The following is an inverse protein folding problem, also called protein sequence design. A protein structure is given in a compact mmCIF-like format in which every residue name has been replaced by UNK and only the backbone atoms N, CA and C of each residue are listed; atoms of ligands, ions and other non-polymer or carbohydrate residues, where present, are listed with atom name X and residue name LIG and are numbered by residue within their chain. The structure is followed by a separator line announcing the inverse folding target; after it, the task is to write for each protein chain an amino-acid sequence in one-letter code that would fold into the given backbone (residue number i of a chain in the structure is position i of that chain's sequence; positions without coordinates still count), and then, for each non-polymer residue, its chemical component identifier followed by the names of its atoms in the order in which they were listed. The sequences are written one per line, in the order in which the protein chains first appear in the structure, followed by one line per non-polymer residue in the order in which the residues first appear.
data_IF_907788448516
#
_entry.id   IF_907788448516
#
_cell.length_a   1.000
_cell.length_b   1.000
_cell.length_c   1.000
_cell.angle_alpha   90.00
_cell.angle_beta   90.00
_cell.angle_gamma   90.00
#
_symmetry.space_group_name_H-M   'P 1'
#
loop_
_entity.id
_entity.type
_entity.pdbx_description
1 polymer ?
#
# COMPACT_ATOMS: atom_id res chain seq x y z
N UNK A 1 15.80 -13.56 14.01
CA UNK A 1 16.25 -14.72 13.52
C UNK A 1 15.34 -14.78 12.41
N UNK A 2 15.44 -16.14 11.54
CA UNK A 2 15.30 -16.54 10.05
C UNK A 2 13.83 -17.38 10.00
N UNK A 3 12.70 -16.77 10.49
CA UNK A 3 11.43 -17.84 10.45
C UNK A 3 11.59 -18.57 8.65
N UNK A 4 10.74 -19.29 8.88
CA UNK A 4 10.35 -19.86 7.47
C UNK A 4 9.35 -18.66 7.04
N UNK A 5 8.87 -19.09 5.61
CA UNK A 5 8.08 -17.97 4.83
C UNK A 5 6.72 -18.08 5.83
N UNK A 6 6.15 -19.42 6.02
CA UNK A 6 5.01 -19.65 6.76
C UNK A 6 4.82 -18.69 8.29
N UNK A 7 6.07 -19.30 9.48
CA UNK A 7 5.84 -18.29 10.33
C UNK A 7 6.20 -17.08 10.68
N UNK A 8 6.88 -16.48 8.97
CA UNK A 8 6.60 -15.07 9.17
C UNK A 8 5.23 -14.58 8.96
N UNK A 9 4.82 -15.04 7.81
CA UNK A 9 3.08 -14.57 7.13
C UNK A 9 1.87 -14.46 8.45
N UNK A 10 2.66 -15.65 9.51
CA UNK A 10 1.77 -16.06 10.70
C UNK A 10 2.14 -14.71 11.67
N UNK A 11 3.07 -14.55 11.85
CA UNK A 11 3.89 -12.94 12.50
C UNK A 11 2.80 -11.72 12.34
N UNK A 12 2.91 -11.53 11.40
CA UNK A 12 2.47 -10.68 10.51
C UNK A 12 1.25 -10.20 10.14
N UNK A 13 0.19 -11.22 9.99
CA UNK A 13 -1.00 -11.31 10.30
C UNK A 13 -1.52 -10.96 11.79
N UNK A 14 -0.67 -11.66 12.74
CA UNK A 14 -0.92 -11.40 14.43
C UNK A 14 -0.89 -10.05 14.29
N UNK A 15 0.11 -9.10 14.12
CA UNK A 15 0.54 -7.90 14.11
C UNK A 15 -0.07 -6.75 13.56
N UNK A 16 -1.03 -7.65 12.62
CA UNK A 16 -1.89 -6.50 11.72
C UNK A 16 -3.00 -6.84 12.36
N UNK A 17 -3.59 -7.70 12.84
CA UNK A 17 -4.94 -7.89 13.59
C UNK A 17 -4.62 -7.21 14.79
N UNK A 18 -3.74 -7.00 15.62
CA UNK A 18 -3.54 -5.98 16.96
C UNK A 18 -3.49 -4.74 16.47
N UNK A 19 -2.91 -4.67 15.70
CA UNK A 19 -2.70 -3.06 14.80
C UNK A 19 -4.24 -2.55 14.60
N UNK A 20 -4.89 -3.49 14.12
CA UNK A 20 -6.34 -3.10 13.72
C UNK A 20 -7.65 -2.61 14.75
N UNK A 21 -7.22 -3.17 15.83
CA UNK A 21 -7.82 -3.03 17.04
C UNK A 21 -7.84 -1.74 18.24
N UNK A 22 -6.50 -0.93 17.44
CA UNK A 22 -5.98 0.55 17.33
C UNK A 22 -6.23 1.03 16.76
N UNK A 23 -7.11 1.04 15.52
CA UNK A 23 -6.60 1.79 14.00
C UNK A 23 -7.66 2.90 14.66
N UNK A 24 -8.62 3.01 15.38
CA UNK A 24 -9.27 4.59 15.68
C UNK A 24 -7.99 5.70 16.37
N UNK A 25 -6.87 5.32 16.27
CA UNK A 25 -5.31 6.17 16.84
C UNK A 25 -5.12 6.83 15.93
N UNK A 26 -5.52 8.23 15.07
CA UNK A 26 -4.48 9.13 14.47
C UNK A 26 -2.83 8.17 14.03
N UNK A 27 -2.26 8.24 12.83
CA UNK A 27 -1.20 8.01 12.62
C UNK A 27 -0.19 9.22 13.31
N UNK A 28 -0.74 10.63 12.84
CA UNK A 28 -0.02 11.81 13.47
C UNK A 28 -0.05 11.95 14.80
N UNK A 29 -1.04 11.14 15.36
CA UNK A 29 -0.81 11.38 16.95
C UNK A 29 0.11 10.36 17.46
N UNK A 30 0.04 9.12 16.68
CA UNK A 30 1.45 7.91 17.26
C UNK A 30 2.76 8.65 17.17
N UNK A 31 2.94 9.77 15.86
CA UNK A 31 4.15 10.53 15.49
C UNK A 31 4.78 11.34 16.66
N UNK A 32 3.58 12.12 17.61
CA UNK A 32 3.62 12.63 18.42
C UNK A 32 3.90 12.42 19.02
N UNK A 33 3.60 11.41 19.86
CA UNK A 33 3.76 10.68 21.41
C UNK A 33 5.09 10.09 21.28
N UNK A 34 5.81 9.17 20.25
CA UNK A 34 7.00 9.04 20.07
C UNK A 34 7.84 10.08 19.91
N UNK A 35 7.81 10.74 19.09
CA UNK A 35 8.61 12.10 19.13
C UNK A 35 9.93 11.79 18.36
N UNK A 36 9.76 11.21 17.52
CA UNK A 36 11.07 10.69 16.27
C UNK A 36 11.99 11.84 16.11
N UNK A 37 13.37 11.68 15.41
CA UNK A 37 13.71 12.69 14.67
C UNK A 37 13.54 12.83 13.74
N UNK A 38 13.05 14.28 13.40
CA UNK A 38 12.28 14.68 12.43
C UNK A 38 13.10 14.96 11.08
N UNK A 39 12.70 14.86 10.00
CA UNK A 39 13.07 14.58 8.71
C UNK A 39 12.55 15.29 7.73
N UNK A 40 13.12 16.07 6.71
CA UNK A 40 12.25 16.26 5.70
C UNK A 40 12.38 15.64 4.86
N UNK A 41 13.53 14.63 4.76
CA UNK A 41 13.77 13.61 3.46
C UNK A 41 13.26 12.50 3.51
N UNK A 42 12.58 12.11 4.81
CA UNK A 42 11.84 10.94 4.98
C UNK A 42 10.73 10.76 5.79
N UNK A 43 9.62 10.20 5.71
CA UNK A 43 8.30 9.62 5.94
C UNK A 43 8.91 9.15 7.26
N UNK A 44 7.89 9.76 8.64
CA UNK A 44 8.07 8.93 10.01
C UNK A 44 7.82 8.07 10.15
N UNK A 45 8.13 7.33 10.76
CA UNK A 45 8.32 6.01 11.35
C UNK A 45 8.49 4.78 10.06
N UNK A 46 8.10 4.99 9.25
CA UNK A 46 8.33 3.86 7.99
C UNK A 46 7.99 4.50 6.57
N UNK A 47 9.15 3.84 5.80
CA UNK A 47 9.60 4.42 4.40
C UNK A 47 8.91 3.39 3.30
N UNK A 48 8.72 2.21 3.68
CA UNK A 48 7.80 1.50 2.80
C UNK A 48 6.43 1.34 2.44
N UNK A 49 5.68 1.86 1.40
CA UNK A 49 4.48 1.63 1.73
C UNK A 49 3.67 -0.18 1.05
N UNK A 50 2.90 -0.51 1.85
CA UNK A 50 1.94 -1.68 0.85
C UNK A 50 0.72 -1.38 1.51
N UNK A 51 -0.14 -1.15 -0.19
CA UNK A 51 -1.50 -1.10 -0.33
C UNK A 51 -1.84 -2.41 -1.13
N UNK A 52 -2.47 -3.41 -0.60
CA UNK A 52 -3.57 -4.39 -1.34
C UNK A 52 -5.11 -4.39 -1.27
N UNK A 53 -5.26 -3.86 -2.46
CA UNK A 53 -6.97 -4.01 -3.26
C UNK A 53 -7.63 -5.51 -3.50
N UNK A 54 -7.76 -6.08 -2.21
CA UNK A 54 -8.22 -7.35 -2.56
C UNK A 54 -9.75 -7.46 -2.59
N UNK A 55 -10.72 -6.16 -2.27
CA UNK A 55 -11.94 -6.22 -2.52
C UNK A 55 -12.22 -5.69 -4.07
N UNK A 56 -13.32 -6.49 -4.37
CA UNK A 56 -14.07 -5.65 -6.21
C UNK A 56 -14.21 -4.55 -6.35
N UNK A 57 -13.36 -3.83 -7.06
CA UNK A 57 -13.40 -2.40 -7.61
C UNK A 57 -15.18 -1.66 -7.70
N UNK A 58 -15.56 -0.97 -7.05
CA UNK A 58 -16.49 -0.39 -7.63
C UNK A 58 -16.74 -0.18 -8.96
N UNK A 59 -17.79 -0.49 -9.87
CA UNK A 59 -18.09 -0.25 -11.16
C UNK A 59 -19.15 0.92 -11.03
N UNK A 60 -18.77 2.01 -11.49
CA UNK A 60 -19.55 3.35 -11.12
C UNK A 60 -20.27 3.02 -12.48
N UNK A 61 -21.78 2.73 -12.17
CA UNK A 61 -22.75 3.22 -13.14
C UNK A 61 -23.16 4.04 -13.02
N UNK A 62 -23.08 4.71 -14.23
CA UNK A 62 -23.85 6.30 -14.70
C UNK A 62 -24.38 6.05 -16.44
N UNK A 63 -25.81 6.51 -16.09
CA UNK A 63 -26.36 6.11 -17.18
C UNK A 63 -26.30 6.67 -18.31
N UNK A 64 -26.28 6.09 -19.57
CA UNK A 64 -25.85 6.88 -20.72
C UNK A 64 -24.16 6.72 -20.93
N UNK A 65 -23.59 6.49 -19.92
CA UNK A 65 -22.23 6.98 -19.73
C UNK A 65 -21.25 5.36 -19.87
N UNK A 66 -20.14 5.27 -20.73
CA UNK A 66 -19.20 4.44 -20.55
C UNK A 66 -18.12 4.66 -19.42
N UNK A 67 -17.83 4.11 -18.14
CA UNK A 67 -16.73 4.45 -17.62
C UNK A 67 -15.63 3.74 -17.65
N UNK A 68 -14.20 4.36 -18.00
CA UNK A 68 -13.47 3.64 -18.36
C UNK A 68 -12.03 4.71 -17.10
N UNK A 69 -11.03 3.75 -16.61
CA UNK A 69 -10.36 4.06 -15.34
C UNK A 69 -9.21 4.63 -16.01
N UNK A 70 -9.39 5.69 -16.02
CA UNK A 70 -7.59 6.85 -16.76
C UNK A 70 -6.68 6.01 -15.70
N UNK A 71 -5.36 5.81 -15.98
CA UNK A 71 -4.38 4.57 -15.79
C UNK A 71 -3.39 5.79 -15.03
N UNK A 72 -3.30 6.99 -15.49
CA UNK A 72 -2.64 8.43 -15.85
C UNK A 72 -2.66 9.49 -15.14
N UNK A 73 -3.22 9.74 -13.95
CA UNK A 73 -2.94 10.69 -13.10
C UNK A 73 -1.61 11.14 -12.90
N UNK A 74 -0.62 11.85 -13.11
CA UNK A 74 0.90 11.85 -13.44
C UNK A 74 1.44 12.14 -11.72
N UNK A 75 1.32 11.03 -10.69
CA UNK A 75 1.75 11.51 -9.39
C UNK A 75 2.70 12.15 -9.50
N UNK A 76 2.71 13.53 -9.07
CA UNK A 76 3.46 14.63 -8.51
C UNK A 76 4.65 14.54 -7.50
N UNK A 77 5.64 13.23 -7.29
CA UNK A 77 6.59 12.99 -6.20
C UNK A 77 6.02 12.46 -5.51
N UNK A 78 7.39 10.87 -4.70
CA UNK A 78 6.75 10.03 -4.04
C UNK A 78 6.40 10.58 -2.89
N UNK A 79 5.58 10.04 -1.50
CA UNK A 79 5.58 10.39 -0.45
C UNK A 79 6.53 9.85 0.79
N UNK A 80 6.70 7.85 0.14
CA UNK A 80 7.43 7.42 0.75
C UNK A 80 8.53 7.12 -0.20
N UNK A 81 9.41 6.45 0.58
CA UNK A 81 11.38 5.62 -0.57
C UNK A 81 10.30 4.82 -1.24
N UNK A 82 9.64 3.98 -0.97
CA UNK A 82 8.58 2.64 -1.58
C UNK A 82 6.98 2.99 -1.42
N UNK A 83 6.84 2.80 -2.67
CA UNK A 83 5.20 2.50 -2.30
C UNK A 83 4.72 1.61 -3.35
N UNK A 84 4.51 0.20 -2.88
CA UNK A 84 3.45 -0.51 -3.35
C UNK A 84 1.88 -0.90 -3.28
N UNK A 85 1.33 -0.39 -4.74
CA UNK A 85 0.06 -0.66 -4.93
C UNK A 85 -0.57 -1.42 -5.74
N UNK A 86 -1.18 -2.46 -5.02
CA UNK A 86 -1.75 -3.79 -5.53
C UNK A 86 -2.70 -3.65 -5.54
N UNK A 87 -3.33 -4.71 -6.37
CA UNK A 87 -4.62 -4.89 -7.03
C UNK A 87 -4.67 -6.64 -7.13
N UNK A 88 -5.44 -7.54 -6.44
CA UNK A 88 -5.75 -8.90 -6.57
C UNK A 88 -6.86 -8.83 -7.62
N UNK A 89 -6.94 -9.71 -8.96
CA UNK A 89 -7.80 -10.00 -9.93
C UNK A 89 -8.30 -11.17 -9.54
N UNK A 90 -9.77 -11.01 -9.99
CA UNK A 90 -10.66 -12.24 -9.62
C UNK A 90 -11.61 -12.02 -10.90
N UNK A 91 -11.82 -13.88 -11.83
CA UNK A 91 -12.68 -14.08 -12.32
C UNK A 91 -13.85 -13.59 -12.00
N UNK A 92 -14.75 -14.03 -12.89
CA UNK A 92 -16.11 -14.10 -12.93
C UNK A 92 -16.65 -15.07 -11.77
N UNK A 93 -16.27 -16.01 -11.52
CA UNK A 93 -16.38 -17.19 -10.66
C UNK A 93 -15.90 -16.63 -9.06
N UNK A 94 -14.95 -15.75 -9.15
CA UNK A 94 -14.22 -15.56 -7.92
C UNK A 94 -13.10 -16.08 -7.76
N UNK A 95 -12.68 -16.62 -8.80
CA UNK A 95 -10.92 -17.58 -8.42
C UNK A 95 -9.93 -16.52 -8.58
N UNK A 96 -9.23 -16.32 -8.19
CA UNK A 96 -7.53 -15.75 -8.08
C UNK A 96 -7.07 -16.04 -10.07
N UNK A 97 -7.27 -14.48 -10.41
CA UNK A 97 -6.46 -14.47 -11.75
C UNK A 97 -5.36 -13.85 -11.73
N UNK A 98 -4.44 -13.18 -10.68
CA UNK A 98 -3.09 -12.92 -10.70
C UNK A 98 -3.20 -11.53 -9.33
N UNK A 99 -2.39 -10.84 -9.25
CA UNK A 99 -2.15 -9.65 -8.48
C UNK A 99 -1.76 -8.41 -10.09
N UNK A 100 -1.73 -7.30 -10.11
CA UNK A 100 -1.56 -6.29 -10.72
C UNK A 100 -1.26 -5.15 -9.86
N UNK A 101 -0.21 -4.07 -10.12
CA UNK A 101 0.39 -2.98 -9.76
C UNK A 101 1.01 -2.14 -9.97
N UNK A 102 1.23 -1.16 -9.57
CA UNK A 102 2.11 -0.40 -9.50
C UNK A 102 3.23 -0.45 -8.36
N UNK A 103 4.43 0.37 -9.01
CA UNK A 103 5.76 0.61 -7.82
C UNK A 103 5.88 1.92 -8.07
N UNK A 104 5.21 3.51 -6.99
CA UNK A 104 6.09 4.64 -6.89
C UNK A 104 7.38 4.44 -6.04
N UNK A 105 8.65 5.17 -6.55
CA UNK A 105 9.75 5.48 -6.19
C UNK A 105 10.56 6.33 -5.79
N UNK A 106 11.11 6.57 -4.85
CA UNK A 106 11.57 8.10 -4.88
C UNK A 106 12.91 7.59 -5.90
N UNK A 107 12.92 9.18 -6.84
CA UNK A 107 14.03 8.95 -7.71
C UNK A 107 15.41 9.69 -7.66
N UNK A 108 15.00 10.12 -6.74
CA UNK A 108 16.53 10.39 -5.72
C UNK A 108 17.30 9.47 -4.53
N UNK A 109 16.37 8.64 -4.61
CA UNK A 109 17.09 7.06 -3.87
C UNK A 109 17.27 6.39 -5.06
N UNK A 110 16.69 5.92 -6.18
CA UNK A 110 16.48 4.33 -6.47
C UNK A 110 16.13 5.01 -8.31
N UNK A 111 16.61 4.08 -9.03
CA UNK A 111 16.66 4.29 -10.63
C UNK A 111 15.34 3.08 -10.92
N UNK A 112 15.19 2.58 -12.13
CA UNK A 112 13.98 2.09 -12.42
C UNK A 112 14.77 0.74 -12.63
N UNK A 113 15.57 0.87 -12.04
CA UNK A 113 16.47 -0.99 -12.36
C UNK A 113 16.68 -1.19 -10.72
N UNK A 114 16.78 -0.67 -10.06
CA UNK A 114 16.84 -0.79 -9.06
C UNK A 114 15.54 -0.89 -8.06
N UNK A 115 14.55 -0.20 -8.46
CA UNK A 115 12.71 -0.22 -7.89
C UNK A 115 12.40 -1.13 -7.79
#
# INVERSE_FOLDING_TARGET
GAPSFRTLVGRVAETDLAAYAHQDIPFERVVEELAPPRSLARHPLFQVMLSLNNTPAPRPHLDGLSVSREMSVGRTGSKFDLSWDLSEQHDEEGRPQGITGELEYDEDLFDKATA
#
